data_IF_916806354560
#
_entry.id   IF_916806354560
#
_cell.length_a   1.000
_cell.length_b   1.000
_cell.length_c   1.000
_cell.angle_alpha   90.00
_cell.angle_beta   90.00
_cell.angle_gamma   90.00
#
_symmetry.space_group_name_H-M   'P 1'
#
loop_
_entity.id
_entity.type
_entity.pdbx_description
1 polymer ?
#
# COMPACT_ATOMS: atom_id res chain seq x y z
N UNK A 1 41.63 -2.18 -1.82
CA UNK A 1 40.83 -0.87 -1.79
C UNK A 1 40.68 -0.35 -0.53
N UNK A 2 40.11 1.07 -0.37
CA UNK A 2 40.06 1.44 1.15
C UNK A 2 38.86 0.90 1.71
N UNK A 3 38.08 1.08 2.44
CA UNK A 3 36.96 0.87 3.45
C UNK A 3 35.74 1.74 2.51
N UNK A 4 36.43 3.02 1.85
CA UNK A 4 35.29 4.44 1.55
C UNK A 4 35.59 3.65 -0.47
N UNK A 5 36.28 3.16 -1.18
CA UNK A 5 36.10 2.83 -2.51
C UNK A 5 34.97 1.63 -2.62
N UNK A 6 34.71 1.09 -1.33
CA UNK A 6 33.39 0.12 -1.41
C UNK A 6 32.25 0.79 -1.20
N UNK A 7 32.00 1.87 -1.26
CA UNK A 7 30.25 2.66 -0.77
C UNK A 7 30.50 4.34 -1.51
N UNK A 8 31.45 4.45 -2.02
CA UNK A 8 31.36 6.00 -2.78
C UNK A 8 30.87 5.03 -3.95
N UNK A 9 29.83 6.11 -4.85
CA UNK A 9 28.77 5.70 -5.93
C UNK A 9 29.53 6.90 -6.59
N UNK A 10 30.30 6.56 -8.11
CA UNK A 10 30.65 7.40 -8.97
C UNK A 10 30.04 7.21 -10.26
N UNK A 11 29.88 8.51 -11.14
CA UNK A 11 29.44 8.48 -12.25
C UNK A 11 30.45 7.48 -13.50
N UNK A 12 31.42 7.75 -12.90
CA UNK A 12 32.97 6.91 -14.12
C UNK A 12 32.47 5.47 -13.58
N UNK A 13 31.68 4.76 -13.54
CA UNK A 13 31.04 3.31 -12.76
C UNK A 13 29.93 2.61 -14.50
N UNK A 14 29.35 4.06 -14.40
CA UNK A 14 28.49 4.18 -16.25
C UNK A 14 29.35 3.81 -17.50
N UNK A 15 29.30 3.04 -17.87
CA UNK A 15 29.61 3.18 -19.61
C UNK A 15 29.23 4.27 -20.06
N UNK A 16 29.90 4.96 -20.89
CA UNK A 16 29.64 6.32 -21.16
C UNK A 16 28.18 6.40 -22.26
N UNK A 17 27.98 4.76 -23.00
CA UNK A 17 26.19 4.85 -23.12
C UNK A 17 25.29 5.21 -22.24
N UNK A 18 25.71 4.94 -21.10
CA UNK A 18 24.91 4.60 -19.40
C UNK A 18 24.21 5.88 -19.43
N UNK A 19 25.36 6.78 -19.29
CA UNK A 19 25.86 7.99 -18.95
C UNK A 19 24.78 9.04 -19.86
N UNK A 20 25.06 8.81 -20.98
CA UNK A 20 24.21 9.33 -22.15
C UNK A 20 22.90 9.06 -21.79
N UNK A 21 22.37 8.29 -21.65
CA UNK A 21 21.09 7.58 -21.18
C UNK A 21 20.50 8.12 -20.02
N UNK A 22 21.37 8.14 -18.68
CA UNK A 22 20.75 9.37 -17.72
C UNK A 22 20.35 10.77 -18.30
N UNK A 23 21.71 11.29 -18.78
CA UNK A 23 20.91 12.56 -19.36
C UNK A 23 20.13 12.70 -20.12
N UNK A 24 19.56 12.40 -20.77
CA UNK A 24 18.80 12.34 -22.13
C UNK A 24 17.41 11.73 -21.44
N UNK A 25 17.62 10.88 -20.28
CA UNK A 25 16.39 10.72 -19.97
C UNK A 25 16.01 11.83 -19.06
N UNK A 26 16.83 12.80 -18.10
CA UNK A 26 16.49 13.86 -17.60
C UNK A 26 15.91 14.97 -18.79
N UNK A 27 16.58 15.06 -19.66
CA UNK A 27 16.02 16.29 -20.54
C UNK A 27 14.58 16.01 -21.07
N UNK A 28 14.19 14.42 -21.58
CA UNK A 28 12.92 14.14 -21.37
C UNK A 28 12.05 14.93 -20.07
N UNK A 29 12.64 14.33 -19.04
CA UNK A 29 11.72 14.48 -18.19
C UNK A 29 11.06 15.98 -17.93
N UNK A 30 11.82 16.84 -18.45
CA UNK A 30 11.45 18.50 -18.12
C UNK A 30 10.70 18.59 -19.78
N UNK A 31 10.86 18.34 -21.17
CA UNK A 31 10.56 18.14 -22.29
C UNK A 31 9.52 17.52 -22.84
N UNK A 32 9.43 16.23 -22.34
CA UNK A 32 8.00 15.62 -22.92
C UNK A 32 7.17 15.15 -21.55
N UNK A 33 7.78 15.31 -20.48
CA UNK A 33 6.92 14.40 -19.31
C UNK A 33 6.63 15.50 -18.95
N UNK A 34 7.38 16.57 -18.90
CA UNK A 34 6.75 18.18 -18.19
C UNK A 34 6.64 18.36 -16.47
N UNK A 35 7.78 17.43 -15.88
CA UNK A 35 7.85 16.91 -14.36
C UNK A 35 6.71 16.23 -13.59
N UNK A 36 5.89 15.16 -14.61
CA UNK A 36 5.00 14.46 -14.06
C UNK A 36 5.54 13.49 -13.60
N UNK A 37 5.13 13.07 -12.18
CA UNK A 37 6.15 11.87 -11.35
C UNK A 37 5.61 10.68 -11.82
N UNK A 38 4.55 10.32 -12.27
CA UNK A 38 3.63 9.12 -12.34
C UNK A 38 4.32 8.61 -13.94
N UNK A 39 4.98 9.36 -14.57
CA UNK A 39 5.61 8.74 -15.95
C UNK A 39 6.73 9.08 -15.79
N UNK A 40 7.77 10.06 -14.83
CA UNK A 40 8.84 9.62 -14.59
C UNK A 40 8.93 8.64 -13.86
N UNK A 41 8.15 8.04 -12.81
CA UNK A 41 8.28 6.38 -12.30
C UNK A 41 7.91 5.70 -12.81
N UNK A 42 6.88 5.67 -14.23
CA UNK A 42 7.20 4.71 -15.08
C UNK A 42 8.17 4.16 -16.05
N UNK A 43 8.88 5.61 -16.64
CA UNK A 43 9.88 5.27 -17.42
C UNK A 43 11.11 4.97 -16.82
N UNK A 44 11.44 5.92 -15.35
CA UNK A 44 12.68 5.24 -14.85
C UNK A 44 13.00 3.58 -14.48
N UNK A 45 11.99 3.31 -14.56
CA UNK A 45 12.00 1.65 -14.35
C UNK A 45 12.55 0.93 -15.28
N UNK A 46 12.97 0.96 -16.55
CA UNK A 46 13.47 0.57 -18.08
C UNK A 46 14.75 0.97 -17.67
N UNK A 47 15.61 1.59 -17.13
CA UNK A 47 17.21 1.94 -16.47
C UNK A 47 17.31 1.06 -15.39
N UNK A 48 19.05 0.34 -15.56
CA UNK A 48 19.89 -0.07 -14.48
C UNK A 48 19.85 0.41 -13.09
N UNK A 49 19.98 -0.30 -12.36
CA UNK A 49 19.95 0.18 -10.91
C UNK A 49 20.68 1.70 -10.29
N UNK A 50 22.02 1.59 -11.37
CA UNK A 50 23.32 2.72 -11.12
C UNK A 50 22.48 3.77 -11.90
N UNK A 51 21.99 3.84 -13.14
CA UNK A 51 21.56 4.72 -13.95
C UNK A 51 20.53 5.26 -13.28
N UNK A 52 18.90 4.23 -12.76
CA UNK A 52 17.96 4.93 -11.84
C UNK A 52 18.91 5.75 -10.67
N UNK A 53 20.01 5.61 -10.00
CA UNK A 53 20.20 6.23 -8.85
C UNK A 53 20.93 7.43 -9.56
N UNK A 54 21.49 7.63 -10.81
CA UNK A 54 21.95 8.79 -10.89
C UNK A 54 21.02 9.67 -11.59
N UNK A 55 20.48 9.07 -12.27
CA UNK A 55 19.19 10.15 -12.99
C UNK A 55 18.32 11.09 -11.71
N UNK A 56 18.17 9.71 -10.18
CA UNK A 56 17.68 11.10 -9.30
C UNK A 56 18.65 11.72 -8.72
N UNK A 57 20.03 11.69 -8.48
CA UNK A 57 20.57 12.01 -8.15
C UNK A 57 21.23 13.31 -9.11
N UNK A 58 21.12 13.09 -10.13
CA UNK A 58 21.26 14.71 -10.78
C UNK A 58 19.83 14.96 -11.22
N UNK A 59 18.44 14.96 -10.90
CA UNK A 59 17.26 15.24 -11.18
C UNK A 59 16.94 15.89 -9.90
N UNK A 60 17.27 15.58 -8.44
CA UNK A 60 17.28 16.12 -7.57
C UNK A 60 18.11 17.60 -7.76
N UNK A 61 19.36 17.77 -8.22
CA UNK A 61 20.10 18.75 -8.57
C UNK A 61 19.04 19.63 -9.72
N UNK A 62 19.03 19.09 -11.11
CA UNK A 62 18.80 20.21 -12.30
C UNK A 62 17.57 20.83 -11.58
N UNK A 63 16.51 19.62 -11.06
CA UNK A 63 14.75 19.80 -10.55
C UNK A 63 14.42 20.88 -9.34
N UNK A 64 15.71 21.24 -8.46
CA UNK A 64 15.68 22.08 -7.58
C UNK A 64 14.84 22.95 -7.29
N UNK A 65 14.02 23.57 -6.18
CA UNK A 65 13.04 24.72 -6.49
C UNK A 65 13.40 25.55 -6.95
N UNK A 66 14.77 26.12 -6.70
CA UNK A 66 15.88 27.17 -6.66
C UNK A 66 16.09 26.94 -8.26
N UNK A 67 16.63 25.88 -8.92
CA UNK A 67 16.66 25.44 -10.66
C UNK A 67 15.43 25.94 -10.91
N UNK A 68 14.15 25.23 -10.66
CA UNK A 68 13.41 25.11 -12.06
C UNK A 68 12.82 26.80 -12.04
N UNK A 69 12.52 27.47 -10.53
CA UNK A 69 12.28 29.24 -10.32
C UNK A 69 13.23 29.76 -11.45
N UNK A 70 14.62 29.59 -11.55
CA UNK A 70 15.80 30.35 -12.51
C UNK A 70 14.74 29.74 -13.72
N UNK A 71 14.86 28.44 -14.21
CA UNK A 71 14.44 28.35 -15.40
C UNK A 71 13.11 28.79 -15.67
N UNK A 72 11.86 28.92 -15.09
CA UNK A 72 11.06 29.41 -15.32
C UNK A 72 11.01 30.85 -15.63
N UNK A 73 11.86 31.69 -15.18
CA UNK A 73 12.01 33.25 -15.33
C UNK A 73 13.13 33.36 -16.22
N UNK A 74 13.95 32.53 -17.22
CA UNK A 74 14.59 32.94 -17.84
C UNK A 74 13.91 32.47 -19.46
N UNK A 75 15.11 33.22 -20.05
CA UNK A 75 14.65 33.13 -21.46
C UNK A 75 14.60 31.68 -22.02
N UNK A 76 15.33 30.60 -21.56
CA UNK A 76 14.91 29.23 -21.51
C UNK A 76 13.96 28.57 -22.18
N UNK A 77 12.55 28.92 -21.60
CA UNK A 77 11.37 28.62 -21.70
C UNK A 77 10.62 28.93 -23.24
N UNK A 78 11.73 30.24 -24.20
CA UNK A 78 11.25 30.61 -25.12
C UNK A 78 11.03 29.72 -26.46
N UNK A 79 11.02 28.25 -26.21
CA UNK A 79 10.12 27.24 -27.13
C UNK A 79 9.13 26.41 -26.58
N UNK A 80 8.68 26.75 -25.14
CA UNK A 80 7.37 26.00 -24.33
C UNK A 80 5.86 26.92 -24.88
N UNK A 81 5.31 26.09 -25.01
CA UNK A 81 3.91 26.36 -24.63
C UNK A 81 3.04 26.79 -23.11
N UNK A 82 2.25 27.89 -23.08
CA UNK A 82 1.77 28.54 -21.58
C UNK A 82 1.47 27.11 -20.77
N UNK A 83 0.68 26.30 -21.31
CA UNK A 83 0.12 25.16 -20.66
C UNK A 83 1.30 24.50 -20.08
N UNK A 84 1.91 24.00 -21.18
CA UNK A 84 3.66 23.18 -20.65
C UNK A 84 3.63 23.86 -19.63
N UNK A 85 4.11 25.05 -19.39
CA UNK A 85 5.02 26.03 -18.46
C UNK A 85 3.84 26.11 -17.16
N UNK A 86 2.16 26.25 -17.05
CA UNK A 86 1.74 25.64 -15.92
C UNK A 86 1.73 24.12 -15.21
N UNK A 87 1.97 23.45 -15.88
CA UNK A 87 1.78 21.77 -16.13
C UNK A 87 3.07 21.62 -14.98
N UNK A 88 4.55 22.53 -16.00
CA UNK A 88 5.33 22.15 -14.70
C UNK A 88 5.86 22.71 -13.15
N UNK A 89 4.74 23.88 -13.23
CA UNK A 89 4.95 24.73 -12.14
C UNK A 89 4.13 23.73 -10.92
N UNK A 90 2.95 23.18 -11.53
CA UNK A 90 1.90 22.97 -10.72
C UNK A 90 2.65 21.33 -10.66
N UNK A 91 3.34 20.36 -11.16
CA UNK A 91 4.10 19.25 -10.64
C UNK A 91 5.38 19.86 -10.34
N UNK A 92 6.25 20.49 -10.10
CA UNK A 92 7.41 20.84 -9.57
C UNK A 92 7.52 20.59 -8.06
N UNK A 93 6.44 20.45 -7.34
CA UNK A 93 6.84 20.72 -5.78
C UNK A 93 6.78 18.96 -5.66
N UNK A 94 5.63 18.70 -6.00
CA UNK A 94 5.66 16.70 -6.07
C UNK A 94 6.59 16.13 -6.53
N UNK A 95 7.09 16.27 -7.64
CA UNK A 95 8.04 15.59 -8.42
C UNK A 95 9.44 16.03 -7.59
N UNK A 96 10.06 17.09 -7.19
CA UNK A 96 10.98 17.19 -6.53
C UNK A 96 10.82 16.06 -4.99
N UNK A 97 9.67 15.94 -4.12
CA UNK A 97 9.60 14.88 -2.85
C UNK A 97 9.90 13.96 -3.53
N UNK A 98 9.41 13.31 -4.95
CA UNK A 98 9.28 12.20 -5.30
C UNK A 98 10.45 11.62 -5.71
N UNK A 99 11.37 12.46 -6.38
CA UNK A 99 12.90 12.02 -6.91
C UNK A 99 14.19 11.92 -5.74
N UNK A 100 13.90 12.62 -4.38
CA UNK A 100 14.56 13.36 -3.40
C UNK A 100 14.09 11.72 -2.72
N UNK A 101 13.07 11.27 -2.29
CA UNK A 101 12.53 9.93 -1.96
C UNK A 101 13.50 8.87 -2.13
N UNK A 102 13.33 8.63 -4.04
CA UNK A 102 13.60 7.73 -5.00
C UNK A 102 15.33 7.96 -4.84
N UNK A 103 15.80 9.10 -4.83
CA UNK A 103 17.28 9.27 -4.73
C UNK A 103 18.09 8.44 -3.31
N UNK A 104 17.17 8.83 -2.14
CA UNK A 104 18.16 8.38 -0.78
C UNK A 104 18.07 6.61 -0.84
N UNK A 105 16.71 5.81 -1.17
CA UNK A 105 16.45 4.92 -1.98
C UNK A 105 17.65 4.47 -2.31
N UNK A 106 17.92 4.12 -3.67
CA UNK A 106 18.90 4.26 -4.84
C UNK A 106 19.89 4.17 -4.58
N UNK A 107 20.40 5.42 -3.70
CA UNK A 107 21.86 5.28 -3.36
C UNK A 107 22.03 4.08 -2.27
N UNK A 108 21.04 3.90 -1.42
CA UNK A 108 21.46 2.79 -0.48
C UNK A 108 21.58 1.32 -1.29
N UNK A 109 20.99 1.17 -2.02
CA UNK A 109 20.66 0.23 -2.73
C UNK A 109 21.84 -0.34 -3.73
N UNK A 110 22.26 1.04 -4.37
CA UNK A 110 23.67 0.92 -5.38
C UNK A 110 24.40 0.97 -4.38
N UNK A 111 25.07 1.30 -3.15
CA UNK A 111 26.34 1.27 -2.24
C UNK A 111 26.08 -0.37 -1.39
N UNK A 112 24.84 -0.82 -1.51
CA UNK A 112 25.16 -2.16 -1.07
C UNK A 112 25.49 -2.97 -2.15
N UNK A 113 24.91 -3.32 -3.17
CA UNK A 113 25.01 -3.58 -4.33
C UNK A 113 26.45 -3.64 -4.79
N UNK A 114 27.23 -2.30 -4.57
CA UNK A 114 28.57 -2.44 -5.16
C UNK A 114 29.69 -3.17 -3.62
N UNK A 115 28.93 -3.04 -2.94
CA UNK A 115 29.78 -3.42 -1.45
C UNK A 115 29.68 -5.06 -1.49
N UNK A 116 28.59 -5.52 -1.94
CA UNK A 116 28.39 -7.11 -2.08
C UNK A 116 29.48 -7.73 -3.31
N UNK A 117 29.05 -6.82 -4.30
CA UNK A 117 29.26 -7.88 -5.39
C UNK A 117 30.60 -7.19 -6.15
N UNK A 118 31.28 -5.78 -6.00
CA UNK A 118 32.78 -5.51 -5.93
C UNK A 118 32.35 -4.00 -7.05
N UNK A 119 31.34 -4.63 -8.24
CA UNK A 119 31.19 -3.70 -9.37
C UNK A 119 29.59 -3.79 -9.64
N UNK A 120 29.41 -2.32 -10.51
CA UNK A 120 27.99 -3.15 -11.35
C UNK A 120 27.72 -3.69 -12.51
N UNK A 121 29.11 -3.94 -13.22
CA UNK A 121 29.26 -4.95 -14.53
C UNK A 121 28.73 -6.11 -14.46
N UNK A 122 29.03 -7.05 -13.54
CA UNK A 122 29.17 -8.09 -13.26
C UNK A 122 27.81 -8.51 -12.51
N UNK A 123 26.81 -7.92 -12.09
CA UNK A 123 25.32 -7.98 -11.90
C UNK A 123 24.15 -6.97 -12.63
N UNK A 124 23.45 -7.99 -13.94
CA UNK A 124 22.27 -7.16 -14.36
C UNK A 124 21.24 -7.90 -13.63
N UNK A 125 20.32 -6.66 -13.40
CA UNK A 125 19.07 -7.11 -13.35
C UNK A 125 18.71 -8.09 -14.29
N UNK A 126 17.49 -9.32 -13.89
CA UNK A 126 17.21 -9.88 -15.28
C UNK A 126 16.56 -8.77 -16.27
N UNK A 127 16.81 -8.98 -17.27
CA UNK A 127 16.14 -7.80 -18.32
C UNK A 127 14.92 -8.00 -18.39
N UNK A 128 14.52 -6.61 -18.09
CA UNK A 128 12.57 -6.62 -17.59
C UNK A 128 12.32 -6.37 -16.74
N UNK A 129 13.28 -6.84 -15.65
CA UNK A 129 12.78 -6.90 -14.26
C UNK A 129 12.03 -5.25 -13.43
N UNK A 130 10.95 -5.86 -13.29
CA UNK A 130 10.21 -4.71 -12.98
C UNK A 130 9.40 -4.38 -11.40
N UNK A 131 10.03 -3.95 -10.36
CA UNK A 131 9.57 -4.13 -8.88
C UNK A 131 7.79 -3.57 -9.04
N UNK A 132 7.13 -4.29 -9.08
CA UNK A 132 5.40 -3.80 -9.00
C UNK A 132 4.93 -4.17 -7.78
N UNK A 133 4.24 -3.05 -7.21
CA UNK A 133 3.54 -2.95 -5.66
C UNK A 133 2.34 -4.24 -5.69
N UNK A 134 2.23 -4.73 -4.48
CA UNK A 134 0.99 -5.93 -4.71
C UNK A 134 0.45 -4.97 -4.39
N UNK A 135 -0.88 -4.77 -5.15
CA UNK A 135 -2.06 -4.23 -4.88
C UNK A 135 -3.17 -5.49 -3.47
N UNK A 136 -2.60 -5.23 -2.57
CA UNK A 136 -3.04 -5.78 -1.32
C UNK A 136 -2.63 -5.14 -0.08
N UNK A 137 -3.96 -4.86 1.14
CA UNK A 137 -3.63 -4.15 1.96
C UNK A 137 -4.63 -5.42 3.19
N UNK A 138 -4.09 -5.06 4.35
CA UNK A 138 -4.67 -5.64 5.09
C UNK A 138 -6.31 -4.84 5.93
N UNK A 139 -6.90 -6.13 6.09
CA UNK A 139 -8.79 -4.97 6.56
C UNK A 139 -8.22 -4.38 8.04
N UNK A 140 -8.65 -3.35 7.62
CA UNK A 140 -9.20 -2.95 9.93
C UNK A 140 -10.37 -2.74 9.28
N UNK A 141 -11.33 -2.51 8.60
CA UNK A 141 -13.06 -2.85 8.40
C UNK A 141 -14.21 -3.41 9.35
N UNK A 142 -13.70 -3.54 10.50
CA UNK A 142 -14.48 -4.83 11.32
C UNK A 142 -16.13 -3.79 11.68
N UNK A 143 -16.11 -2.62 11.85
CA UNK A 143 -17.12 -2.51 12.35
C UNK A 143 -18.26 -2.88 11.50
N UNK A 144 -18.75 -3.63 11.75
CA UNK A 144 -20.29 -4.16 11.84
C UNK A 144 -21.08 -3.42 12.77
N UNK A 145 -22.24 -2.22 11.91
CA UNK A 145 -22.43 -1.11 12.86
C UNK A 145 -23.33 -1.57 13.22
N UNK A 146 -23.92 -1.82 14.42
CA UNK A 146 -25.31 -1.82 15.24
C UNK A 146 -25.84 -0.29 15.32
N UNK A 147 -27.57 -0.26 14.88
CA UNK A 147 -28.20 1.30 15.29
C UNK A 147 -27.50 2.36 16.23
N UNK A 148 -27.19 0.88 17.52
CA UNK A 148 -26.42 1.55 18.64
C UNK A 148 -25.43 2.15 18.62
N UNK A 149 -24.61 2.00 17.64
CA UNK A 149 -23.40 2.44 17.73
C UNK A 149 -23.06 3.92 16.74
N UNK A 150 -24.05 4.00 16.36
CA UNK A 150 -24.45 5.38 15.36
C UNK A 150 -24.81 6.52 16.07
N UNK A 151 -25.90 6.07 17.33
CA UNK A 151 -26.72 7.11 18.47
C UNK A 151 -25.23 7.85 19.64
N UNK A 152 -24.46 6.86 19.22
CA UNK A 152 -23.15 7.73 20.48
C UNK A 152 -22.21 8.56 19.96
N UNK A 153 -22.28 8.53 18.75
CA UNK A 153 -21.15 8.89 17.25
C UNK A 153 -21.11 10.58 17.38
N UNK A 154 -21.65 11.65 18.21
CA UNK A 154 -21.19 13.26 18.47
C UNK A 154 -19.74 13.03 18.87
N UNK A 155 -18.80 11.91 18.96
CA UNK A 155 -17.33 11.95 19.51
C UNK A 155 -16.52 10.79 19.12
N UNK A 156 -16.70 9.91 18.61
CA UNK A 156 -16.02 8.73 18.35
C UNK A 156 -15.93 8.43 17.25
N UNK A 157 -14.80 8.48 16.51
CA UNK A 157 -13.64 8.28 15.66
C UNK A 157 -13.84 6.48 15.73
N UNK A 158 -13.83 5.82 14.79
CA UNK A 158 -13.69 4.53 14.48
C UNK A 158 -12.96 4.08 15.59
N UNK A 159 -13.35 3.58 17.01
CA UNK A 159 -12.64 3.21 18.37
C UNK A 159 -11.18 2.18 17.71
N UNK A 160 -11.98 1.19 16.72
CA UNK A 160 -10.94 0.11 16.07
C UNK A 160 -9.66 0.85 15.26
N UNK A 161 -9.65 1.82 14.85
CA UNK A 161 -8.85 2.38 13.90
C UNK A 161 -7.73 2.78 14.46
N UNK A 162 -8.09 3.92 15.19
CA UNK A 162 -7.64 4.87 16.08
C UNK A 162 -6.50 4.06 17.55
N UNK A 163 -7.55 3.22 17.48
CA UNK A 163 -6.70 2.29 18.83
C UNK A 163 -5.51 1.35 18.23
N UNK A 164 -5.55 0.57 17.27
CA UNK A 164 -4.35 -0.47 16.21
C UNK A 164 -3.57 0.66 15.63
N UNK A 165 -3.78 1.77 15.00
CA UNK A 165 -2.88 2.71 14.99
C UNK A 165 -1.94 2.94 16.03
N UNK A 166 -2.53 3.55 17.22
CA UNK A 166 -1.34 3.99 17.87
C UNK A 166 -0.72 2.29 18.52
N UNK A 167 -0.95 1.48 18.30
CA UNK A 167 -0.49 0.11 18.80
C UNK A 167 0.80 0.15 17.76
N UNK A 168 0.32 0.24 16.76
CA UNK A 168 1.18 0.23 15.48
C UNK A 168 2.32 1.31 15.40
N UNK A 169 2.47 2.25 16.33
CA UNK A 169 3.11 3.60 17.01
C UNK A 169 4.05 2.58 18.21
N UNK A 170 3.12 2.57 18.92
CA UNK A 170 4.11 1.85 19.68
C UNK A 170 5.38 0.83 19.93
N UNK A 171 4.69 0.05 18.65
CA UNK A 171 5.53 -1.32 18.27
C UNK A 171 6.59 -0.69 17.51
N UNK A 172 6.83 0.52 16.86
CA UNK A 172 7.57 0.57 15.72
C UNK A 172 8.33 2.48 15.89
N UNK A 173 7.73 2.67 17.28
CA UNK A 173 8.66 4.15 17.58
C UNK A 173 9.96 4.22 17.81
N UNK A 174 10.51 2.71 18.22
CA UNK A 174 12.31 2.90 18.71
C UNK A 174 12.88 2.22 17.60
N UNK A 175 12.16 1.66 16.37
CA UNK A 175 12.88 1.16 15.20
C UNK A 175 12.49 2.47 13.93
N UNK A 176 11.35 2.62 13.77
CA UNK A 176 10.89 3.49 12.44
C UNK A 176 10.85 5.69 12.74
N UNK A 177 11.29 6.23 11.79
CA UNK A 177 10.80 7.64 12.39
C UNK A 177 9.21 7.20 12.49
N UNK A 178 8.42 8.52 13.21
CA UNK A 178 6.87 8.69 13.07
C UNK A 178 6.18 8.66 11.54
N UNK A 179 7.25 9.61 10.73
CA UNK A 179 6.45 9.76 9.26
C UNK A 179 6.74 8.27 8.47
N UNK A 180 7.79 7.39 8.82
CA UNK A 180 7.77 6.13 7.85
C UNK A 180 6.77 5.28 8.62
N UNK A 181 6.30 5.46 9.89
CA UNK A 181 5.84 4.50 10.70
C UNK A 181 4.24 4.72 9.82
N UNK A 182 3.72 6.11 9.62
CA UNK A 182 2.50 6.75 9.34
C UNK A 182 2.50 6.56 7.19
N UNK A 183 3.55 6.05 6.92
CA UNK A 183 3.73 5.88 5.27
C UNK A 183 3.12 4.65 5.68
N UNK A 184 4.22 3.34 6.67
CA UNK A 184 3.76 2.17 6.50
C UNK A 184 2.74 1.60 7.17
N UNK A 185 1.61 2.13 8.00
CA UNK A 185 0.21 1.99 7.86
C UNK A 185 -0.41 2.33 6.79
N UNK A 186 -0.35 3.59 6.17
CA UNK A 186 -1.49 3.83 5.28
C UNK A 186 -1.21 2.99 4.51
N UNK A 187 0.06 2.45 3.83
CA UNK A 187 0.34 1.61 2.69
C UNK A 187 0.02 -0.12 3.02
N UNK A 188 0.12 -0.09 4.19
CA UNK A 188 -0.49 -1.50 4.53
C UNK A 188 -1.65 -1.76 5.02
N UNK A 189 -1.95 -1.16 5.72
CA UNK A 189 -3.64 -1.20 5.65
C UNK A 189 -5.23 -0.57 5.41
N UNK A 190 -6.72 -1.18 5.01
CA UNK A 190 -7.33 -1.08 4.48
C UNK A 190 -8.46 -0.17 5.82
N UNK A 191 -8.73 1.04 5.36
CA UNK A 191 -9.93 1.55 5.62
C UNK A 191 -10.63 2.13 5.09
N UNK A 192 -11.60 2.90 5.32
CA UNK A 192 -13.07 3.22 4.32
C UNK A 192 -12.07 4.95 3.98
N UNK A 193 -11.67 5.53 5.12
CA UNK A 193 -11.28 6.85 4.78
C UNK A 193 -9.62 6.92 4.26
N UNK A 194 -8.67 5.64 3.74
CA UNK A 194 -7.60 5.79 3.45
C UNK A 194 -7.59 6.30 1.85
N UNK A 195 -6.64 7.76 1.95
CA UNK A 195 -6.95 8.16 0.46
C UNK A 195 -5.68 7.79 -0.29
N UNK A 196 -4.83 7.07 -0.10
CA UNK A 196 -3.20 6.85 0.03
C UNK A 196 -3.82 5.48 -1.31
N UNK A 197 -2.56 5.95 -2.37
CA UNK A 197 -2.54 4.35 -3.03
C UNK A 197 -1.54 3.62 -2.64
N UNK A 198 -1.66 2.21 -3.12
CA UNK A 198 -0.33 1.55 -3.12
C UNK A 198 0.56 1.70 -3.79
N UNK A 199 2.05 2.11 -2.96
CA UNK A 199 3.36 2.27 -3.46
C UNK A 199 4.55 1.66 -3.35
N UNK A 200 5.12 1.50 -3.80
CA UNK A 200 6.86 0.64 -2.93
C UNK A 200 7.50 1.94 -1.81
N UNK A 201 7.12 1.37 -1.11
CA UNK A 201 8.26 2.08 0.31
C UNK A 201 9.56 1.53 0.57
N UNK A 202 10.53 2.14 0.28
CA UNK A 202 12.30 1.89 0.20
C UNK A 202 12.27 2.01 1.91
N UNK A 203 11.42 1.49 2.78
CA UNK A 203 12.03 1.84 4.27
C UNK A 203 13.44 0.76 4.55
N UNK A 204 14.20 0.99 5.19
CA UNK A 204 15.66 0.85 5.35
C UNK A 204 15.95 -0.27 7.02
N UNK A 205 15.93 -1.23 7.11
CA UNK A 205 16.75 -1.78 8.04
C UNK A 205 17.94 -1.83 8.88
N UNK A 206 18.32 -1.48 10.08
CA UNK A 206 19.49 -1.62 10.73
C UNK A 206 19.74 -2.72 11.20
N UNK A 207 18.57 -3.31 11.76
CA UNK A 207 19.16 -4.60 12.75
C UNK A 207 17.75 -5.63 12.15
N UNK A 208 18.08 -6.59 11.37
CA UNK A 208 17.73 -7.71 11.34
C UNK A 208 17.01 -8.88 11.94
N UNK A 209 17.51 -8.79 13.30
CA UNK A 209 16.98 -9.46 14.01
C UNK A 209 16.10 -9.00 15.12
N UNK A 210 15.95 -7.47 14.98
CA UNK A 210 15.26 -6.69 15.30
C UNK A 210 13.90 -6.48 14.66
N UNK A 211 13.89 -6.30 14.02
CA UNK A 211 12.95 -6.17 12.62
C UNK A 211 12.65 -7.41 12.76
N UNK A 212 12.79 -8.32 12.49
CA UNK A 212 12.17 -9.70 12.73
C UNK A 212 11.57 -9.64 13.87
N UNK A 213 11.50 -9.09 14.99
CA UNK A 213 10.74 -9.27 16.41
C UNK A 213 9.99 -8.86 16.52
N UNK A 214 9.84 -7.47 15.76
CA UNK A 214 8.88 -6.07 15.96
C UNK A 214 7.73 -6.17 14.80
N UNK A 215 8.20 -7.20 13.77
CA UNK A 215 7.38 -7.78 12.35
C UNK A 215 6.74 -8.82 13.34
N UNK A 216 7.05 -9.83 13.89
CA UNK A 216 6.18 -10.48 14.69
C UNK A 216 5.47 -10.27 15.48
N UNK A 217 5.66 -9.19 16.70
CA UNK A 217 5.06 -8.58 17.07
C UNK A 217 3.37 -8.09 16.72
N UNK A 218 4.02 -7.25 15.31
CA UNK A 218 2.99 -6.49 15.24
C UNK A 218 1.87 -7.73 14.08
N UNK A 219 2.36 -8.24 13.57
CA UNK A 219 1.49 -10.06 12.99
C UNK A 219 0.76 -10.26 13.77
N UNK A 220 1.30 -10.64 15.17
CA UNK A 220 0.55 -11.23 16.68
C UNK A 220 -0.57 -10.15 16.85
N UNK A 221 -0.27 -9.12 17.18
CA UNK A 221 -1.20 -7.90 17.45
C UNK A 221 -1.99 -7.51 16.44
N UNK A 222 -2.04 -7.57 15.52
CA UNK A 222 -2.80 -7.85 14.37
C UNK A 222 -3.56 -9.06 13.85
N UNK A 223 -3.64 -9.97 14.09
CA UNK A 223 -4.47 -11.33 14.39
C UNK A 223 -5.02 -11.18 15.09
N UNK A 224 -4.62 -10.93 16.49
CA UNK A 224 -5.48 -10.99 17.69
C UNK A 224 -6.96 -9.58 17.41
N UNK A 225 -6.33 -8.45 16.72
CA UNK A 225 -7.02 -7.98 16.20
C UNK A 225 -7.97 -7.64 15.47
N UNK A 226 -7.91 -8.69 14.37
CA UNK A 226 -8.64 -9.35 13.46
C UNK A 226 -9.81 -10.31 13.58
N UNK A 227 -9.21 -11.42 14.37
CA UNK A 227 -9.57 -12.42 15.09
C UNK A 227 -11.02 -11.95 15.58
N UNK A 228 -10.46 -10.70 16.68
CA UNK A 228 -11.84 -9.96 17.47
C UNK A 228 -12.59 -9.53 16.41
N UNK A 229 -12.00 -8.27 15.66
CA UNK A 229 -13.33 -8.06 14.84
C UNK A 229 -13.86 -8.75 13.70
N UNK A 230 -13.56 -10.04 13.18
CA UNK A 230 -14.13 -10.91 12.69
C UNK A 230 -14.83 -11.68 13.16
N UNK A 231 -14.59 -12.12 14.45
CA UNK A 231 -15.98 -12.57 14.91
C UNK A 231 -17.06 -11.88 15.27
N UNK A 232 -17.03 -10.33 15.63
CA UNK A 232 -17.77 -9.61 15.52
C UNK A 232 -18.36 -9.46 14.56
N UNK A 233 -18.37 -9.47 13.96
CA UNK A 233 -18.70 -8.93 12.13
C UNK A 233 -19.43 -10.00 11.75
N UNK A 234 -19.19 -11.33 12.29
CA UNK A 234 -19.94 -12.33 11.67
C UNK A 234 -20.80 -12.72 12.56
N UNK A 235 -20.64 -12.62 13.89
CA UNK A 235 -21.55 -13.14 15.00
C UNK A 235 -22.77 -11.70 14.66
N UNK A 236 -22.72 -10.52 14.01
CA UNK A 236 -23.52 -9.30 13.76
C UNK A 236 -24.32 -9.73 13.02
N UNK A 237 -23.87 -10.69 11.32
CA UNK A 237 -24.53 -11.16 10.71
C UNK A 237 -25.14 -12.40 10.68
N UNK A 238 -24.90 -12.93 11.20
CA UNK A 238 -25.54 -14.27 11.60
C UNK A 238 -27.01 -14.00 12.95
N UNK A 239 -26.75 -12.67 13.40
CA UNK A 239 -27.72 -12.19 14.09
C UNK A 239 -29.04 -11.97 13.62
N UNK A 240 -28.79 -10.76 12.66
CA UNK A 240 -29.43 -10.05 11.60
C UNK A 240 -30.11 -11.03 10.94
N UNK A 241 -29.96 -11.95 10.61
CA UNK A 241 -30.18 -12.97 9.34
C UNK A 241 -31.42 -13.67 10.28
N UNK A 242 -30.68 -14.24 11.61
CA UNK A 242 -31.72 -14.61 12.37
C UNK A 242 -33.08 -13.81 12.56
N UNK A 243 -32.88 -12.82 13.12
CA UNK A 243 -34.05 -12.29 13.27
C UNK A 243 -34.69 -11.41 11.76
N UNK A 244 -34.35 -11.39 11.08
CA UNK A 244 -34.91 -11.56 9.82
C UNK A 244 -35.65 -12.45 9.14
N UNK A 245 -35.10 -13.55 9.07
CA UNK A 245 -35.64 -14.80 9.04
C UNK A 245 -37.31 -14.82 10.12
N UNK A 246 -37.40 -14.33 11.53
CA UNK A 246 -38.67 -14.54 11.98
C UNK A 246 -39.09 -13.65 11.68
N UNK A 247 -39.08 -12.34 11.16
CA UNK A 247 -39.49 -11.05 10.94
C UNK A 247 -40.40 -11.53 9.42
N UNK A 248 -39.51 -12.16 8.35
CA UNK A 248 -40.13 -13.33 7.31
C UNK A 248 -41.69 -13.91 7.73
N UNK A 249 -40.93 -14.76 8.67
CA UNK A 249 -42.16 -15.54 9.13
C UNK A 249 -43.24 -15.28 9.67
N UNK A 250 -43.29 -14.24 10.59
CA UNK A 250 -43.93 -13.48 11.48
C UNK A 250 -45.09 -12.49 10.49
N UNK A 251 -44.29 -12.07 9.14
CA UNK A 251 -45.24 -11.34 8.11
C UNK A 251 -44.99 -10.01 9.03
N UNK A 252 -44.02 -9.67 10.19
CA UNK A 252 -43.94 -8.11 10.38
C UNK A 252 -42.41 -7.99 10.52
N UNK A 253 -42.20 -6.82 9.58
CA UNK A 253 -40.84 -6.11 9.16
C UNK A 253 -40.73 -5.69 10.02
N UNK A 254 -39.13 -4.88 10.63
CA UNK A 254 -39.26 -3.76 11.21
C UNK A 254 -38.66 -2.91 9.89
N UNK A 255 -39.41 -1.77 10.10
CA UNK A 255 -39.28 -0.64 9.33
C UNK A 255 -37.61 -0.01 9.39
N UNK A 256 -37.01 0.27 8.59
CA UNK A 256 -35.95 1.42 8.56
C UNK A 256 -36.20 1.98 7.22
N UNK A 257 -35.54 3.33 7.53
CA UNK A 257 -35.64 4.36 6.87
C UNK A 257 -34.38 4.83 6.55
N UNK A 258 -33.87 5.26 5.26
CA UNK A 258 -32.79 6.22 5.04
C UNK A 258 -32.95 7.29 4.93
N UNK A 259 -31.91 7.87 6.25
CA UNK A 259 -31.93 9.34 6.90
C UNK A 259 -31.19 10.32 5.55
N UNK A 260 -31.02 11.37 6.00
CA UNK A 260 -30.86 12.47 4.64
C UNK A 260 -28.75 12.33 4.35
N UNK A 261 -28.36 11.23 5.31
CA UNK A 261 -27.40 10.86 5.33
C UNK A 261 -27.04 9.38 5.01
N UNK A 262 -27.68 8.95 4.43
CA UNK A 262 -28.17 7.70 3.65
C UNK A 262 -27.70 6.48 5.17
N UNK A 263 -28.33 6.59 5.78
CA UNK A 263 -28.67 5.48 6.93
C UNK A 263 -29.66 4.97 7.54
N UNK A 264 -29.78 3.88 7.82
CA UNK A 264 -30.97 2.93 7.67
C UNK A 264 -31.30 3.10 9.30
N UNK A 265 -32.13 3.62 9.89
CA UNK A 265 -32.96 3.73 10.86
C UNK A 265 -34.01 3.15 11.85
N UNK A 266 -33.87 2.37 12.15
CA UNK A 266 -35.43 1.50 12.68
C UNK A 266 -36.28 2.16 13.16
N UNK A 267 -37.71 2.69 12.55
CA UNK A 267 -38.47 3.56 12.86
C UNK A 267 -39.02 2.94 14.34
N UNK A 268 -38.71 1.75 14.30
CA UNK A 268 -39.93 1.28 16.18
C UNK A 268 -40.98 0.68 15.39
N UNK A 269 -41.46 0.94 13.93
CA UNK A 269 -42.58 0.50 13.17
C UNK A 269 -42.45 -0.32 12.69
N UNK A 270 -43.80 -2.10 12.64
CA UNK A 270 -43.46 -2.62 12.03
C UNK A 270 -43.98 -3.00 10.38
N UNK A 271 -43.70 -3.12 9.18
CA UNK A 271 -44.16 -3.04 8.59
C UNK A 271 -44.63 -4.49 8.10
N UNK A 272 -46.12 -4.41 7.75
CA UNK A 272 -46.79 -5.96 7.32
C UNK A 272 -46.34 -6.11 5.99
N UNK A 273 -45.98 -7.76 5.66
CA UNK A 273 -45.49 -8.30 4.58
C UNK A 273 -46.80 -8.67 3.79
N UNK A 274 -46.90 -8.03 2.65
CA UNK A 274 -47.59 -7.86 2.13
C UNK A 274 -47.59 -9.30 0.63
N UNK A 275 -47.94 -9.46 -0.08
CA UNK A 275 -47.61 -10.19 -1.14
C UNK A 275 -46.92 -9.41 -2.66
N UNK A 276 -47.49 -7.87 -2.16
CA UNK A 276 -46.45 -6.93 -2.99
C UNK A 276 -44.95 -6.89 -2.44
N UNK A 277 -44.79 -6.89 -1.28
CA UNK A 277 -43.47 -6.56 -0.63
C UNK A 277 -42.50 -8.01 -0.33
N UNK A 278 -43.42 -9.27 -0.53
CA UNK A 278 -42.87 -10.33 -0.09
C UNK A 278 -41.67 -10.57 -1.27
N UNK A 279 -41.78 -10.22 -2.14
CA UNK A 279 -40.64 -9.91 -3.81
C UNK A 279 -39.03 -9.26 -3.22
N UNK A 280 -39.22 -8.43 -2.02
CA UNK A 280 -37.76 -7.70 -1.98
C UNK A 280 -37.10 -8.45 -1.01
N UNK A 281 -37.74 -9.57 -0.37
CA UNK A 281 -37.48 -10.15 0.75
C UNK A 281 -37.04 -12.15 0.58
N UNK A 282 -36.01 -12.33 1.34
CA UNK A 282 -35.80 -13.88 0.16
C UNK A 282 -37.15 -14.83 1.01
N UNK A 283 -37.31 -16.06 0.13
CA UNK A 283 -38.37 -16.66 -0.09
C UNK A 283 -38.10 -17.54 1.33
N UNK A 284 -39.04 -17.57 1.97
CA UNK A 284 -38.97 -18.89 2.91
C UNK A 284 -39.80 -19.95 3.26
N UNK A 285 -40.81 -20.22 2.00
CA UNK A 285 -42.05 -21.31 1.97
C UNK A 285 -41.50 -22.93 2.07
N UNK A 286 -40.47 -22.98 1.48
CA UNK A 286 -39.92 -24.41 1.16
C UNK A 286 -39.19 -24.99 1.77
N UNK A 287 -38.54 -26.35 2.86
CA UNK A 287 -37.29 -26.71 3.41
C UNK A 287 -36.15 -25.83 2.47
N UNK A 288 -36.27 -25.94 1.36
CA UNK A 288 -35.25 -25.83 0.44
C UNK A 288 -34.47 -24.42 0.10
N UNK A 289 -35.81 -23.36 0.44
CA UNK A 289 -35.80 -22.01 0.71
C UNK A 289 -35.33 -21.59 1.63
N UNK A 290 -35.23 -22.35 2.56
CA UNK A 290 -35.07 -22.08 4.47
C UNK A 290 -33.68 -22.39 4.25
N UNK A 291 -33.40 -23.66 3.71
CA UNK A 291 -31.85 -24.23 3.85
C UNK A 291 -31.01 -23.24 2.92
N UNK A 292 -31.61 -22.71 1.51
CA UNK A 292 -30.88 -21.59 0.79
C UNK A 292 -30.28 -20.23 1.74
N UNK A 293 -31.28 -19.84 2.43
CA UNK A 293 -31.28 -18.90 3.81
C UNK A 293 -30.33 -18.46 4.32
N UNK A 294 -30.31 -20.29 5.09
CA UNK A 294 -29.38 -20.18 6.26
C UNK A 294 -27.79 -20.43 5.36
N UNK A 295 -27.69 -21.69 4.20
CA UNK A 295 -26.32 -21.14 3.80
C UNK A 295 -25.78 -19.88 3.38
N UNK A 296 -26.98 -19.26 3.01
CA UNK A 296 -26.69 -17.98 2.56
C UNK A 296 -25.25 -17.02 3.77
N UNK A 297 -25.26 -17.30 5.29
CA UNK A 297 -24.59 -17.26 6.13
C UNK A 297 -23.04 -17.27 5.88
N UNK A 298 -23.21 -18.12 5.23
CA UNK A 298 -21.57 -18.46 4.84
C UNK A 298 -20.67 -17.27 4.17
N UNK A 299 -21.96 -16.40 3.02
CA UNK A 299 -21.44 -15.74 2.45
C UNK A 299 -20.57 -14.50 3.63
N UNK A 300 -20.94 -14.34 4.24
CA UNK A 300 -20.33 -13.68 5.34
C UNK A 300 -19.27 -13.69 6.59
N UNK A 301 -18.57 -15.03 6.34
CA UNK A 301 -17.29 -15.34 6.81
C UNK A 301 -16.26 -14.54 6.19
N UNK A 302 -15.83 -14.06 7.38
CA UNK A 302 -14.26 -13.35 6.31
C UNK A 302 -13.12 -14.17 6.37
N UNK A 303 -12.40 -13.98 4.59
CA UNK A 303 -10.88 -14.98 4.86
C UNK A 303 -10.30 -14.24 6.01
N UNK A 304 -9.32 -15.83 6.25
CA UNK A 304 -8.40 -15.95 7.35
C UNK A 304 -7.24 -15.13 6.73
N UNK A 305 -6.66 -14.46 7.73
CA UNK A 305 -5.25 -13.56 7.53
C UNK A 305 -3.84 -14.62 8.09
N UNK A 306 -3.60 -14.84 7.35
CA UNK A 306 -2.06 -15.82 7.23
C UNK A 306 -1.29 -14.67 7.07
N UNK A 307 0.00 -15.08 7.46
CA UNK A 307 1.53 -13.92 7.79
C UNK A 307 1.93 -13.91 6.01
N UNK A 308 1.36 -15.01 5.19
CA UNK A 308 1.87 -14.67 3.94
C UNK A 308 0.64 -13.46 3.24
N UNK A 309 -0.05 -12.87 3.76
CA UNK A 309 -0.91 -11.24 3.54
C UNK A 309 -0.02 -10.55 4.30
N UNK A 310 1.15 -10.97 5.55
CA UNK A 310 1.73 -9.82 6.00
C UNK A 310 2.89 -9.89 5.41
N UNK A 311 3.35 -11.10 4.25
CA UNK A 311 4.36 -10.95 3.93
C UNK A 311 4.38 -9.95 2.70
N UNK A 312 3.23 -10.22 2.31
CA UNK A 312 2.66 -8.91 1.00
C UNK A 312 2.66 -7.46 1.81
N UNK A 313 2.40 -6.91 2.53
CA UNK A 313 2.50 -6.07 3.09
C UNK A 313 3.69 -5.16 3.36
N UNK A 314 5.00 -6.05 3.44
CA UNK A 314 5.93 -6.27 3.69
C UNK A 314 7.28 -6.05 2.80
N UNK A 315 6.89 -6.50 1.49
CA UNK A 315 7.01 -6.78 0.66
C UNK A 315 7.02 -5.23 -0.08
N UNK A 316 5.54 -4.40 0.06
CA UNK A 316 5.52 -3.49 -0.41
C UNK A 316 6.28 -2.18 0.21
N UNK A 317 6.78 -2.76 1.89
CA UNK A 317 7.68 -1.45 2.52
C UNK A 317 8.83 -1.59 2.89
N UNK A 318 9.61 -2.68 2.65
CA UNK A 318 10.74 -3.03 3.15
C UNK A 318 11.45 -3.65 1.81
N UNK A 319 12.72 -2.43 1.70
CA UNK A 319 13.11 -2.97 0.13
C UNK A 319 14.01 -4.06 0.19
N UNK A 320 14.91 -4.65 1.45
CA UNK A 320 15.79 -5.42 1.92
C UNK A 320 14.87 -6.67 1.24
N UNK A 321 13.55 -6.80 1.86
CA UNK A 321 12.87 -8.43 1.08
C UNK A 321 12.62 -7.96 -0.51
N UNK A 322 12.44 -6.95 -0.96
CA UNK A 322 12.21 -6.76 -2.66
C UNK A 322 13.60 -7.12 -2.92
N UNK A 323 14.90 -6.84 -2.55
CA UNK A 323 16.17 -7.40 -2.73
C UNK A 323 16.27 -8.70 -2.39
N UNK A 324 16.16 -9.94 -1.55
CA UNK A 324 16.10 -11.14 -1.11
C UNK A 324 15.24 -11.71 -2.11
N UNK A 325 13.95 -11.01 -2.97
CA UNK A 325 13.16 -11.92 -4.09
C UNK A 325 14.26 -12.21 -5.42
N UNK A 326 14.98 -10.65 -5.47
CA UNK A 326 15.54 -10.39 -6.79
C UNK A 326 16.74 -11.80 -7.08
N UNK A 327 17.41 -11.47 -6.00
CA UNK A 327 18.73 -12.57 -5.34
C UNK A 327 18.12 -13.85 -5.54
N UNK A 328 17.39 -14.71 -5.71
CA UNK A 328 17.04 -15.77 -5.32
C UNK A 328 16.25 -15.75 -6.89
N UNK A 329 15.56 -15.11 -7.14
CA UNK A 329 14.61 -15.18 -8.70
C UNK A 329 16.00 -15.04 -10.01
N UNK A 330 17.18 -14.91 -9.57
CA UNK A 330 17.99 -14.70 -10.63
C UNK A 330 18.69 -16.27 -10.45
N UNK A 331 19.16 -16.64 -9.03
CA UNK A 331 19.60 -17.99 -9.09
C UNK A 331 18.94 -19.06 -9.12
N UNK A 332 17.58 -18.94 -8.79
CA UNK A 332 16.76 -19.71 -10.01
C UNK A 332 15.04 -19.06 -10.49
N UNK A 333 15.25 -18.66 -12.06
CA UNK A 333 14.27 -18.48 -12.78
C UNK A 333 13.01 -18.83 -12.66
N UNK A 334 12.99 -19.94 -12.20
CA UNK A 334 11.42 -20.42 -12.07
C UNK A 334 10.42 -19.89 -10.90
N UNK A 335 11.43 -19.25 -9.93
CA UNK A 335 10.99 -19.06 -8.90
C UNK A 335 9.85 -17.74 -8.55
N UNK A 336 8.32 -18.02 -8.00
CA UNK A 336 7.90 -17.02 -8.14
C UNK A 336 7.88 -16.26 -7.25
N UNK A 337 7.13 -14.77 -7.06
CA UNK A 337 7.14 -13.84 -5.70
C UNK A 337 5.92 -14.53 -4.65
N UNK A 338 5.36 -15.29 -5.48
CA UNK A 338 4.35 -16.04 -4.77
C UNK A 338 5.24 -17.18 -3.51
N UNK A 339 6.19 -18.11 -4.10
CA UNK A 339 7.12 -18.57 -3.21
C UNK A 339 8.10 -18.32 -2.51
N UNK A 340 8.58 -16.81 -3.02
CA UNK A 340 9.38 -16.31 -1.85
C UNK A 340 8.58 -15.74 -0.92
N UNK A 341 7.22 -15.11 -0.55
CA UNK A 341 6.45 -14.22 -0.20
C UNK A 341 6.14 -15.76 1.17
N UNK A 342 5.87 -16.74 0.56
CA UNK A 342 5.46 -17.78 2.00
C UNK A 342 6.65 -17.96 2.18
N UNK A 343 7.91 -18.39 2.26
CA UNK A 343 9.25 -18.65 2.61
C UNK A 343 9.71 -17.11 3.92
N UNK A 344 9.59 -16.43 3.29
CA UNK A 344 10.06 -14.98 3.84
C UNK A 344 9.09 -14.95 5.28
N UNK A 345 7.78 -15.49 4.76
CA UNK A 345 6.25 -15.15 6.23
C UNK A 345 7.02 -16.34 7.29
N UNK A 346 7.30 -17.41 6.97
CA UNK A 346 7.84 -18.55 7.52
C UNK A 346 9.40 -18.30 8.32
N UNK A 347 10.24 -17.43 7.52
CA UNK A 347 11.49 -17.16 8.50
C UNK A 347 10.93 -16.07 9.37
N UNK A 348 9.79 -15.48 9.97
CA UNK A 348 9.29 -14.83 10.93
C UNK A 348 9.24 -15.45 12.17
N UNK A 349 9.46 -16.53 12.12
CA UNK A 349 9.99 -17.51 13.01
C UNK A 349 11.06 -17.77 14.02
N UNK A 350 11.75 -17.39 13.37
CA UNK A 350 13.42 -17.52 14.02
C UNK A 350 14.07 -16.19 14.00
#
# INVERSE_FOLDING_TARGET
>A
MSRNNRITLELTELSLESVTKVFNFLENVLKDYLLDLDMFEEKIQKYSLLEQYFICEYGSIYYSKQKINSLLKSRSFTGYEDFQIQSIKENADNFINGVEGMRESLKKLAKNHKRKYGDFVTFKLPDGFIEKPINFRLPLYFAAQTAEDFEKRFGTRSKTKSDFKQEVYSILEDFLQKEDIELLFNNSFAYSTNPYQIVLLYLTITNKTEFKKKMLRLYTSYSEYYQRGKSEYENYYKKYYSELAHQIKDKKIKKTVLDSRGLLVDTGEFIELTETRSKFYPKLDTVADKQKFINSKELFHLPEITKEHFGKILYNSFVHIREGYVEKAIENPGLTLEQHLKKASTELRN
#
